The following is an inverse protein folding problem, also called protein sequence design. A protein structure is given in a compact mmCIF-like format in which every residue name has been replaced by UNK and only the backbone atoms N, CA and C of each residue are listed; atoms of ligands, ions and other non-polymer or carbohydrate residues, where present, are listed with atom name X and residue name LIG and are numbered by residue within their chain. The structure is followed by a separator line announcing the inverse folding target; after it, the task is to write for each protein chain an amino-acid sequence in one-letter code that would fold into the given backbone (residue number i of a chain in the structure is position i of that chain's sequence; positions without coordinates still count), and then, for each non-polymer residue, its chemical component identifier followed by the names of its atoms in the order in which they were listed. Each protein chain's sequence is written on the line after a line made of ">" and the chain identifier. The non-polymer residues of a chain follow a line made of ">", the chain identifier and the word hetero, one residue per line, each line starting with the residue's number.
data_IF_800016728019
#
_entry.id   IF_800016728019
#
_cell.length_a   1.000
_cell.length_b   1.000
_cell.length_c   1.000
_cell.angle_alpha   90.00
_cell.angle_beta   90.00
_cell.angle_gamma   90.00
#
_symmetry.space_group_name_H-M   'P 1'
#
loop_
_entity.id
_entity.type
_entity.pdbx_description
1 polymer ?
#
# COMPACT_ATOMS: atom_id res chain seq x y z
N UNK A 1 -19.57 -5.87 14.75
CA UNK A 1 -18.15 -5.48 14.20
C UNK A 1 -17.41 -5.21 13.28
N UNK A 2 -18.33 -4.28 12.64
CA UNK A 2 -18.17 -4.10 11.36
C UNK A 2 -17.29 -2.35 11.37
N UNK A 3 -15.53 -3.07 10.93
CA UNK A 3 -14.51 -1.83 11.18
C UNK A 3 -14.30 -1.66 10.14
N UNK A 4 -14.70 -1.95 8.93
CA UNK A 4 -14.54 -1.04 7.53
C UNK A 4 -14.45 0.33 7.31
N UNK A 5 -13.82 1.19 7.22
CA UNK A 5 -14.16 2.88 6.89
C UNK A 5 -14.20 2.55 5.72
N UNK A 6 -15.66 3.05 5.11
CA UNK A 6 -15.69 3.32 3.91
C UNK A 6 -15.78 4.29 3.25
N UNK A 7 -15.44 5.03 3.81
CA UNK A 7 -15.17 6.91 3.95
C UNK A 7 -13.62 6.76 3.51
N UNK A 8 -12.99 6.01 4.00
CA UNK A 8 -11.28 5.92 4.23
C UNK A 8 -10.65 6.37 2.89
N UNK A 9 -9.73 7.17 2.32
CA UNK A 9 -9.13 7.51 1.27
C UNK A 9 -7.70 6.94 1.35
N UNK A 10 -6.89 5.86 0.62
CA UNK A 10 -6.25 5.51 0.64
C UNK A 10 -5.23 6.11 -0.39
N UNK A 11 -3.97 6.36 -0.45
CA UNK A 11 -3.03 6.95 -0.93
C UNK A 11 -2.34 5.83 -1.13
N UNK A 12 -1.34 6.50 -2.06
CA UNK A 12 -0.58 5.68 -3.03
C UNK A 12 0.94 6.06 -2.30
N UNK A 13 2.38 5.11 -1.69
CA UNK A 13 2.93 5.22 -1.48
C UNK A 13 4.40 4.75 -2.75
N UNK A 14 4.82 6.36 -3.18
CA UNK A 14 6.23 6.47 -4.00
C UNK A 14 7.21 6.76 -3.83
N UNK A 15 8.02 6.55 -3.52
CA UNK A 15 9.77 6.56 -3.23
C UNK A 15 9.69 7.22 -1.87
N UNK A 16 8.63 6.55 -0.75
CA UNK A 16 8.90 7.02 0.44
C UNK A 16 7.91 7.82 0.97
N UNK A 17 6.80 8.80 0.12
CA UNK A 17 6.24 9.22 0.16
C UNK A 17 4.85 9.59 -0.23
N UNK A 18 3.79 9.45 0.81
CA UNK A 18 1.81 9.28 0.67
C UNK A 18 1.62 10.46 -0.39
N UNK A 19 1.28 10.23 -2.02
CA UNK A 19 0.52 10.87 -2.44
C UNK A 19 -0.98 10.56 -2.72
N UNK A 20 -1.83 11.46 -3.19
CA UNK A 20 -2.78 11.08 -3.94
C UNK A 20 -3.16 10.91 -5.06
N UNK A 21 -3.92 9.95 -5.87
CA UNK A 21 -3.92 10.02 -6.93
C UNK A 21 -3.84 10.85 -7.91
N UNK A 22 -3.31 11.26 -9.02
CA UNK A 22 -3.67 12.34 -9.73
C UNK A 22 -4.84 12.21 -10.81
N UNK A 23 -5.35 11.29 -10.74
CA UNK A 23 -6.35 10.60 -11.95
C UNK A 23 -7.39 10.41 -10.54
N UNK A 24 -7.52 11.11 -9.13
CA UNK A 24 -8.81 10.93 -8.11
C UNK A 24 -9.10 9.55 -7.96
N UNK A 25 -10.00 9.07 -7.42
CA UNK A 25 -10.19 7.75 -6.76
C UNK A 25 -11.46 6.87 -7.83
N UNK A 26 -11.00 5.43 -7.54
CA UNK A 26 -12.25 4.93 -7.71
C UNK A 26 -12.40 3.55 -6.65
N UNK A 27 -13.98 3.04 -6.45
CA UNK A 27 -14.68 2.86 -5.78
C UNK A 27 -13.92 1.08 -5.85
N UNK A 28 -14.00 0.75 -4.82
CA UNK A 28 -13.92 -0.66 -4.44
C UNK A 28 -15.00 -1.16 -3.78
N UNK A 29 -16.18 -2.20 -4.57
CA UNK A 29 -16.94 -2.69 -4.38
C UNK A 29 -16.79 -4.18 -3.89
N UNK A 30 -17.50 -4.80 -3.12
CA UNK A 30 -17.74 -6.67 -2.32
C UNK A 30 -18.55 -6.79 -3.64
N UNK A 31 -18.18 -8.02 -4.78
CA UNK A 31 -18.88 -8.90 -5.53
C UNK A 31 -19.66 -9.80 -5.29
N UNK A 32 -19.89 -9.75 -3.71
CA UNK A 32 -21.39 -10.63 -3.07
C UNK A 32 -22.06 -9.68 -2.78
N UNK A 33 -22.30 -8.62 -2.22
CA UNK A 33 -22.81 -7.61 -1.85
C UNK A 33 -23.24 -6.56 -2.66
N UNK A 34 -22.63 -6.38 -3.67
CA UNK A 34 -22.32 -4.61 -4.63
C UNK A 34 -22.74 -3.25 -3.87
N UNK A 35 -22.24 -3.83 -2.69
CA UNK A 35 -21.65 -2.46 -2.00
C UNK A 35 -20.47 -1.89 -2.13
N UNK A 36 -19.86 -0.84 -2.06
CA UNK A 36 -18.92 -0.12 -2.12
C UNK A 36 -18.17 0.04 -0.25
N UNK A 37 -16.89 -0.58 -0.80
CA UNK A 37 -16.48 -0.89 0.60
C UNK A 37 -15.13 -0.50 1.19
N UNK A 38 -15.08 0.66 -0.06
CA UNK A 38 -13.98 1.68 0.26
C UNK A 38 -13.39 2.15 -1.15
N UNK A 39 -12.30 3.39 -1.36
CA UNK A 39 -12.27 3.91 -2.21
C UNK A 39 -10.17 3.96 -2.78
N UNK A 40 -10.18 3.69 -3.78
CA UNK A 40 -8.84 3.16 -4.10
C UNK A 40 -8.03 4.39 -4.79
N UNK A 41 -7.07 5.09 -4.48
CA UNK A 41 -6.15 5.93 -5.54
C UNK A 41 -6.44 5.52 -6.79
N UNK A 42 -6.19 6.82 -8.14
CA UNK A 42 -5.78 6.59 -9.25
C UNK A 42 -4.93 6.87 -9.57
N UNK A 43 -4.12 5.88 -10.15
CA UNK A 43 -2.71 6.76 -9.94
C UNK A 43 -2.79 7.52 -11.78
N UNK A 44 -1.92 8.43 -12.15
CA UNK A 44 -1.49 8.93 -13.31
C UNK A 44 -0.33 8.22 -14.23
N UNK A 45 -0.58 7.84 -15.17
CA UNK A 45 0.73 7.25 -15.93
C UNK A 45 2.45 8.03 -15.38
N UNK A 46 2.15 8.99 -15.27
CA UNK A 46 3.29 9.68 -14.38
C UNK A 46 4.00 9.51 -12.91
N UNK A 47 3.03 8.97 -12.56
CA UNK A 47 2.85 8.41 -11.10
C UNK A 47 3.54 7.08 -11.20
N UNK A 48 2.86 6.20 -12.31
CA UNK A 48 3.13 4.86 -12.35
C UNK A 48 4.76 4.95 -13.13
N UNK A 49 5.00 5.55 -13.81
CA UNK A 49 6.17 5.66 -14.23
C UNK A 49 7.34 6.68 -12.81
N UNK A 50 7.11 7.23 -12.01
CA UNK A 50 8.04 7.78 -11.24
C UNK A 50 7.55 6.72 -9.72
N UNK A 51 7.05 5.70 -9.94
CA UNK A 51 7.31 4.43 -8.94
C UNK A 51 8.25 3.40 -9.30
N UNK A 52 7.73 3.16 -10.76
CA UNK A 52 9.21 2.42 -11.34
C UNK A 52 10.43 2.68 -10.87
N UNK A 53 10.40 4.03 -11.69
CA UNK A 53 11.68 5.18 -11.14
C UNK A 53 12.17 4.56 -9.75
N UNK A 54 11.44 4.83 -8.94
CA UNK A 54 12.09 4.90 -7.42
C UNK A 54 12.31 3.57 -6.69
N UNK A 55 11.86 2.85 -7.97
CA UNK A 55 12.23 0.92 -7.42
C UNK A 55 13.56 1.06 -7.56
N UNK A 56 13.55 1.27 -9.06
CA UNK A 56 14.82 1.33 -9.67
C UNK A 56 16.24 1.67 -9.24
N UNK A 57 16.28 3.12 -8.38
CA UNK A 57 16.78 3.73 -7.82
C UNK A 57 16.79 3.49 -6.75
N UNK A 58 15.90 2.49 -5.96
CA UNK A 58 16.29 1.80 -4.72
C UNK A 58 16.94 0.91 -4.69
N UNK A 59 16.80 0.06 -5.29
CA UNK A 59 17.58 -1.28 -6.17
C UNK A 59 19.04 -1.06 -6.10
N UNK A 60 19.83 -0.36 -6.16
CA UNK A 60 21.24 -0.03 -5.89
C UNK A 60 21.66 0.26 -4.42
N UNK A 61 21.29 0.76 -3.88
CA UNK A 61 21.41 0.10 -2.38
C UNK A 61 21.18 -0.86 -1.47
N UNK A 62 19.91 -1.56 -2.03
CA UNK A 62 19.06 -2.26 -1.54
C UNK A 62 19.63 -3.96 -1.64
N UNK A 63 20.14 -4.46 -2.87
CA UNK A 63 20.92 -4.99 -3.46
C UNK A 63 22.01 -5.30 -2.93
N UNK A 64 22.63 -4.38 -1.91
CA UNK A 64 23.94 -4.47 -1.72
C UNK A 64 23.82 -4.48 -0.03
N UNK A 65 22.32 -4.86 0.37
CA UNK A 65 22.46 -4.63 1.61
C UNK A 65 22.56 -6.01 1.83
N UNK A 66 22.99 -6.68 2.95
CA UNK A 66 23.30 -8.08 3.77
C UNK A 66 22.21 -8.88 3.94
N UNK A 67 22.69 -9.82 3.90
CA UNK A 67 21.17 -10.73 4.20
C UNK A 67 20.52 -10.70 5.45
N UNK A 68 21.01 -10.25 6.12
CA UNK A 68 20.94 -10.41 7.82
C UNK A 68 20.07 -8.87 8.07
N UNK A 69 20.49 -8.48 7.39
CA UNK A 69 20.04 -6.95 7.72
C UNK A 69 18.28 -6.78 6.68
N UNK A 70 18.43 -7.80 6.13
CA UNK A 70 17.46 -7.52 4.83
C UNK A 70 16.49 -8.53 5.73
N UNK A 71 16.63 -9.62 6.36
CA UNK A 71 16.47 -10.98 7.14
C UNK A 71 15.42 -10.08 8.31
N UNK A 72 15.88 -9.25 8.81
CA UNK A 72 15.70 -8.15 10.20
C UNK A 72 14.34 -7.03 9.85
N UNK A 73 14.61 -6.87 8.62
CA UNK A 73 13.61 -6.01 7.86
C UNK A 73 12.45 -6.78 7.80
N UNK A 74 12.52 -7.87 6.99
CA UNK A 74 11.19 -8.57 6.81
C UNK A 74 10.69 -9.22 7.82
N UNK A 75 11.32 -9.38 9.48
CA UNK A 75 10.85 -9.81 10.38
C UNK A 75 9.99 -9.05 11.25
N UNK A 76 10.93 -7.24 11.01
CA UNK A 76 10.30 -6.47 11.72
C UNK A 76 8.62 -6.35 10.47
N UNK A 77 9.03 -6.02 9.73
CA UNK A 77 7.52 -6.03 8.62
C UNK A 77 6.52 -6.98 9.37
N UNK A 78 6.63 -8.17 9.45
CA UNK A 78 5.99 -8.90 9.93
C UNK A 78 5.58 -8.92 10.99
N UNK A 79 5.97 -8.62 11.94
CA UNK A 79 5.19 -7.83 13.42
C UNK A 79 4.69 -6.74 13.60
N UNK A 80 4.77 -5.90 12.39
CA UNK A 80 4.29 -4.67 12.60
C UNK A 80 2.82 -5.48 11.81
N UNK A 81 2.87 -6.23 10.48
CA UNK A 81 1.37 -6.73 10.30
C UNK A 81 0.74 -7.60 11.67
N UNK A 82 1.45 -8.71 12.30
CA UNK A 82 0.71 -8.98 13.50
C UNK A 82 0.17 -8.27 14.37
N UNK A 83 0.62 -7.02 14.35
CA UNK A 83 0.02 -5.41 15.45
C UNK A 83 -1.09 -4.97 14.91
N UNK A 84 -1.18 -4.99 12.90
CA UNK A 84 -2.28 -4.40 12.73
C UNK A 84 -3.44 -5.38 12.47
N UNK A 85 -3.56 -6.84 12.85
CA UNK A 85 -4.04 -7.88 12.40
C UNK A 85 -5.48 -6.88 12.36
N UNK A 86 -6.05 -6.48 13.79
CA UNK A 86 -7.83 -6.28 13.93
C UNK A 86 -7.80 -4.99 12.93
N UNK A 87 -6.93 -4.13 11.96
CA UNK A 87 -7.31 -3.42 11.29
C UNK A 87 -7.32 -4.22 9.91
N UNK A 88 -6.53 -5.11 9.55
CA UNK A 88 -6.59 -5.37 8.05
C UNK A 88 -7.66 -6.77 8.21
N UNK A 89 -8.20 -7.60 9.31
CA UNK A 89 -9.16 -8.47 8.98
C UNK A 89 -10.11 -7.71 8.34
N UNK A 90 -10.75 -6.82 8.67
CA UNK A 90 -11.89 -6.51 8.41
C UNK A 90 -12.24 -5.87 7.08
N UNK A 91 -10.98 -5.90 6.00
CA UNK A 91 -10.93 -5.33 5.03
C UNK A 91 -10.73 -6.69 3.77
N UNK A 92 -10.20 -7.60 4.18
CA UNK A 92 -10.05 -8.92 3.84
C UNK A 92 -11.16 -9.60 3.01
#
# INVERSE_FOLDING_TARGET
>A
MDTIDRERHYKLLIGGEWQAGQNGTYDVVNPATEEVVGRAPEASRGQALDAARAAGEAFASWSRTRPSERAALLKAAARRLDELTADIVPTV
#
